data_IF_586964475657
#
_entry.id   IF_586964475657
#
_cell.length_a   1.000
_cell.length_b   1.000
_cell.length_c   1.000
_cell.angle_alpha   90.00
_cell.angle_beta   90.00
_cell.angle_gamma   90.00
#
_symmetry.space_group_name_H-M   'P 1'
#
loop_
_entity.id
_entity.type
_entity.pdbx_description
1 polymer ?
#
# COMPACT_ATOMS: atom_id res chain seq x y z
N UNK A 1 -1.00 12.07 -39.69
CA UNK A 1 -1.15 11.88 -38.70
C UNK A 1 -2.48 11.04 -38.28
N UNK A 2 -2.70 10.04 -37.97
CA UNK A 2 -3.68 9.83 -37.70
C UNK A 2 -4.72 10.87 -36.08
N UNK A 3 -5.43 11.21 -36.78
CA UNK A 3 -6.58 12.23 -35.49
C UNK A 3 -7.28 11.62 -34.68
N UNK A 4 -7.57 11.15 -33.57
CA UNK A 4 -8.61 10.96 -33.01
C UNK A 4 -9.46 12.26 -33.02
N UNK A 5 -10.64 11.86 -32.65
CA UNK A 5 -11.89 13.01 -32.41
C UNK A 5 -12.29 12.97 -30.85
N UNK A 6 -12.37 13.81 -30.42
CA UNK A 6 -13.08 13.99 -28.93
C UNK A 6 -13.74 13.04 -27.95
N UNK A 7 -14.55 11.88 -29.41
CA UNK A 7 -15.59 11.08 -28.88
C UNK A 7 -14.64 9.71 -28.40
N UNK A 8 -13.45 9.37 -29.37
CA UNK A 8 -12.72 8.91 -29.20
C UNK A 8 -11.05 8.75 -27.65
N UNK A 9 -11.35 9.69 -27.83
CA UNK A 9 -10.15 10.14 -26.31
C UNK A 9 -11.03 10.60 -25.21
N UNK A 10 -12.10 10.89 -24.84
CA UNK A 10 -12.93 10.75 -23.83
C UNK A 10 -13.44 9.07 -23.49
N UNK A 11 -13.60 8.31 -24.83
CA UNK A 11 -13.67 7.02 -24.41
C UNK A 11 -12.38 6.03 -23.87
N UNK A 12 -11.01 6.55 -24.64
CA UNK A 12 -10.00 6.15 -24.09
C UNK A 12 -9.63 6.59 -22.45
N UNK A 13 -10.05 7.73 -21.86
CA UNK A 13 -10.01 8.35 -20.45
C UNK A 13 -11.10 7.32 -19.50
N UNK A 14 -12.33 7.30 -20.27
CA UNK A 14 -13.40 6.22 -19.00
C UNK A 14 -13.15 5.03 -19.16
N UNK A 15 -12.50 4.02 -20.12
CA UNK A 15 -11.74 2.97 -20.35
C UNK A 15 -10.97 2.69 -19.39
N UNK A 16 -9.79 3.55 -19.58
CA UNK A 16 -8.94 3.74 -18.63
C UNK A 16 -9.24 3.80 -17.01
N UNK A 17 -9.93 5.21 -16.59
CA UNK A 17 -10.54 5.22 -15.28
C UNK A 17 -11.30 4.29 -15.08
N UNK A 18 -12.05 3.50 -15.83
CA UNK A 18 -13.08 2.22 -15.49
C UNK A 18 -12.09 1.04 -14.69
N UNK A 19 -10.71 0.76 -15.37
CA UNK A 19 -9.63 -0.03 -14.42
C UNK A 19 -9.62 0.17 -13.30
N UNK A 20 -9.42 1.54 -12.72
CA UNK A 20 -9.38 2.08 -11.10
C UNK A 20 -10.35 1.88 -10.44
N UNK A 21 -11.88 2.16 -11.13
CA UNK A 21 -12.87 2.38 -10.27
C UNK A 21 -13.42 1.01 -10.05
N UNK A 22 -13.28 -0.01 -11.08
CA UNK A 22 -13.62 -1.72 -11.29
C UNK A 22 -12.38 -2.07 -9.52
N UNK A 23 -11.26 -2.25 -9.79
CA UNK A 23 -10.73 -2.43 -9.08
C UNK A 23 -11.20 -2.02 -7.64
N UNK A 24 -11.80 -0.84 -7.44
CA UNK A 24 -12.17 -0.22 -6.35
C UNK A 24 -13.58 -0.98 -5.68
N UNK A 25 -14.10 -1.02 -6.53
CA UNK A 25 -15.52 -2.23 -6.57
C UNK A 25 -15.51 -3.15 -5.79
N UNK A 26 -14.31 -4.49 -7.06
CA UNK A 26 -14.30 -5.37 -6.38
C UNK A 26 -13.59 -5.99 -5.42
N UNK A 27 -12.59 -4.75 -4.85
CA UNK A 27 -12.31 -4.86 -3.60
C UNK A 27 -13.05 -4.38 -2.76
N UNK A 28 -13.88 -3.30 -2.61
CA UNK A 28 -15.28 -3.25 -1.68
C UNK A 28 -16.15 -4.77 -1.66
N UNK A 29 -16.49 -5.18 -2.60
CA UNK A 29 -17.15 -6.43 -2.70
C UNK A 29 -16.36 -7.90 -1.81
N UNK A 30 -15.37 -8.10 -2.11
CA UNK A 30 -14.40 -8.25 -1.18
C UNK A 30 -14.27 -8.24 0.57
N UNK A 31 -14.32 -7.00 0.56
CA UNK A 31 -14.53 -6.35 1.98
C UNK A 31 -16.01 -6.54 2.62
N UNK A 32 -16.61 -6.69 2.28
CA UNK A 32 -17.93 -6.88 2.52
C UNK A 32 -18.95 -8.27 2.63
N UNK A 33 -17.93 -8.87 1.95
CA UNK A 33 -18.52 -10.43 1.41
C UNK A 33 -17.51 -11.49 2.52
N UNK A 34 -18.49 -11.74 3.68
CA UNK A 34 -18.13 -12.63 4.64
C UNK A 34 -16.45 -13.60 4.25
N UNK A 35 -15.83 -13.24 3.26
CA UNK A 35 -14.67 -14.25 2.90
C UNK A 35 -13.45 -13.76 3.98
N UNK A 36 -12.62 -14.37 4.10
CA UNK A 36 -11.43 -14.44 4.94
C UNK A 36 -10.69 -13.81 4.10
N UNK A 37 -10.99 -13.14 3.19
CA UNK A 37 -9.96 -12.34 2.84
C UNK A 37 -9.88 -11.06 3.33
N UNK A 38 -10.88 -10.73 3.75
CA UNK A 38 -10.79 -9.50 4.39
C UNK A 38 -11.57 -9.64 6.07
N UNK A 39 -11.23 -9.16 7.02
CA UNK A 39 -11.80 -8.97 8.25
C UNK A 39 -13.14 -7.67 8.51
N UNK A 40 -14.08 -8.16 8.97
CA UNK A 40 -14.47 -6.51 9.41
C UNK A 40 -13.77 -5.98 10.52
N UNK A 41 -14.42 -5.11 11.23
CA UNK A 41 -13.66 -4.51 12.07
C UNK A 41 -12.98 -4.96 13.25
N UNK A 42 -12.11 -4.97 13.46
CA UNK A 42 -11.45 -6.29 14.22
C UNK A 42 -12.15 -6.47 15.59
N UNK A 43 -13.13 -7.49 15.80
CA UNK A 43 -12.88 -8.32 16.71
C UNK A 43 -11.57 -8.95 16.86
N UNK A 44 -10.91 -8.49 17.50
CA UNK A 44 -9.51 -9.40 17.44
C UNK A 44 -9.79 -10.93 18.02
N UNK A 45 -10.93 -11.29 18.76
CA UNK A 45 -11.11 -12.50 19.21
C UNK A 45 -12.60 -12.95 19.01
N UNK A 46 -12.86 -13.39 17.65
CA UNK A 46 -14.33 -13.74 17.61
C UNK A 46 -14.05 -14.85 17.33
N UNK A 47 -14.73 -16.12 17.95
CA UNK A 47 -15.42 -17.65 17.38
C UNK A 47 -13.84 -18.50 16.81
N UNK A 48 -13.01 -17.92 16.71
CA UNK A 48 -11.22 -18.12 16.14
C UNK A 48 -10.34 -18.62 17.19
N UNK A 49 -9.54 -19.11 17.01
CA UNK A 49 -7.96 -19.30 17.92
C UNK A 49 -7.23 -18.38 17.06
N UNK A 50 -5.99 -17.39 17.77
CA UNK A 50 -5.17 -16.26 17.15
C UNK A 50 -3.92 -16.80 17.58
N UNK A 51 -3.06 -16.43 17.13
CA UNK A 51 -1.69 -16.45 17.63
C UNK A 51 -0.42 -15.32 17.21
N UNK A 52 0.12 -14.40 17.50
CA UNK A 52 1.93 -14.32 17.21
C UNK A 52 2.53 -14.37 18.07
N UNK A 53 4.03 -14.80 16.90
CA UNK A 53 4.86 -15.18 17.30
C UNK A 53 5.83 -14.58 17.15
N UNK A 54 6.72 -14.23 18.26
CA UNK A 54 8.09 -13.43 17.81
C UNK A 54 9.07 -14.07 18.37
N UNK A 55 10.38 -13.60 17.51
CA UNK A 55 11.96 -13.25 17.90
C UNK A 55 11.87 -12.73 19.39
N UNK A 56 12.62 -12.57 20.38
CA UNK A 56 12.52 -12.72 21.20
C UNK A 56 14.07 -12.39 21.58
N UNK A 57 15.10 -11.15 21.98
CA UNK A 57 15.88 -10.91 22.78
C UNK A 57 15.82 -9.94 24.16
N UNK A 58 16.40 -10.41 24.78
CA UNK A 58 16.25 -9.58 26.28
C UNK A 58 17.37 -9.02 26.73
N UNK A 59 18.37 -8.97 25.82
CA UNK A 59 20.24 -7.85 25.33
C UNK A 59 20.75 -9.32 26.57
N UNK A 60 20.39 -10.28 27.05
CA UNK A 60 21.60 -10.95 27.63
C UNK A 60 21.84 -12.21 27.26
N UNK A 61 22.96 -12.62 26.88
CA UNK A 61 23.56 -13.46 26.15
C UNK A 61 23.61 -13.98 24.56
N UNK A 62 22.71 -13.33 23.89
CA UNK A 62 22.63 -13.43 22.53
C UNK A 62 21.79 -14.67 21.68
N UNK A 63 20.98 -15.13 22.42
CA UNK A 63 20.39 -16.09 22.48
C UNK A 63 18.71 -15.50 21.99
N UNK A 64 18.59 -15.46 20.81
CA UNK A 64 17.44 -15.70 20.35
C UNK A 64 15.95 -16.86 21.10
N UNK A 65 15.92 -16.68 21.82
CA UNK A 65 13.87 -17.09 22.10
C UNK A 65 12.55 -16.90 21.34
N UNK A 66 12.03 -17.69 21.12
CA UNK A 66 10.52 -17.81 20.92
C UNK A 66 9.60 -17.38 21.86
N UNK A 67 8.47 -16.23 21.56
CA UNK A 67 7.76 -15.82 22.15
C UNK A 67 6.85 -16.15 21.48
N UNK A 68 5.42 -16.72 21.80
CA UNK A 68 4.01 -16.82 21.49
C UNK A 68 3.13 -16.64 22.46
N UNK A 69 2.37 -15.58 21.49
CA UNK A 69 0.89 -14.96 22.41
C UNK A 69 -0.21 -15.66 21.99
N UNK A 70 -1.12 -16.53 22.12
CA UNK A 70 -1.71 -17.35 21.29
C UNK A 70 -3.17 -17.18 21.90
N UNK A 71 -4.17 -16.92 21.79
CA UNK A 71 -5.67 -16.86 22.11
C UNK A 71 -6.36 -17.96 21.91
N UNK A 72 -7.26 -18.52 22.57
CA UNK A 72 -8.30 -19.46 22.78
C UNK A 72 -9.46 -19.38 23.00
N UNK A 73 -10.23 -19.05 21.85
CA UNK A 73 -11.81 -18.59 22.39
C UNK A 73 -12.41 -19.76 23.07
N UNK A 74 -12.91 -19.02 24.19
CA UNK A 74 -13.61 -19.54 25.17
C UNK A 74 -15.30 -19.38 25.05
N UNK A 75 -15.44 -18.23 24.76
CA UNK A 75 -17.20 -17.95 24.54
C UNK A 75 -17.28 -16.32 23.89
N UNK A 76 -18.48 -16.10 23.77
CA UNK A 76 -19.08 -14.31 22.96
C UNK A 76 -18.44 -13.57 24.11
N UNK A 77 -17.78 -13.49 25.31
CA UNK A 77 -17.25 -12.96 26.01
C UNK A 77 -15.64 -12.78 26.40
N UNK A 78 -15.22 -13.82 26.34
CA UNK A 78 -13.95 -14.00 26.57
C UNK A 78 -12.99 -14.91 26.20
N UNK A 79 -11.92 -14.78 25.51
CA UNK A 79 -10.59 -15.72 25.20
C UNK A 79 -9.59 -15.58 25.58
N UNK A 80 -9.52 -16.66 26.46
CA UNK A 80 -8.17 -16.97 26.81
C UNK A 80 -6.50 -16.65 26.18
N UNK A 81 -5.81 -15.81 26.92
CA UNK A 81 -4.65 -15.54 26.32
C UNK A 81 -3.58 -16.64 26.59
N UNK A 82 -2.20 -17.03 26.56
CA UNK A 82 -1.41 -17.74 26.55
C UNK A 82 -0.16 -17.27 26.35
N UNK A 83 0.96 -16.72 27.22
CA UNK A 83 2.19 -16.52 26.84
C UNK A 83 3.17 -17.58 27.03
N UNK A 84 4.04 -17.83 25.83
CA UNK A 84 4.83 -18.87 25.85
C UNK A 84 5.88 -18.49 25.08
N UNK A 85 7.31 -19.14 25.98
CA UNK A 85 8.77 -18.93 25.71
C UNK A 85 9.36 -20.32 25.24
N UNK A 86 9.62 -20.59 24.23
CA UNK A 86 9.61 -21.92 23.37
C UNK A 86 9.15 -23.10 24.14
N UNK A 87 8.08 -23.07 23.77
CA UNK A 87 6.76 -23.97 23.99
C UNK A 87 6.12 -23.77 25.48
N UNK A 88 7.18 -23.31 26.24
CA UNK A 88 6.11 -23.36 27.78
C UNK A 88 5.45 -22.42 28.34
N UNK A 89 4.42 -22.52 28.57
CA UNK A 89 3.56 -21.41 29.12
C UNK A 89 3.89 -20.87 30.34
N UNK A 90 4.08 -19.77 30.23
CA UNK A 90 4.36 -18.86 31.10
C UNK A 90 3.39 -18.24 32.79
N UNK A 91 2.35 -18.01 31.81
CA UNK A 91 1.65 -17.06 32.47
C UNK A 91 0.43 -16.92 31.37
N UNK A 92 -1.08 -16.77 31.78
CA UNK A 92 -2.52 -16.51 30.86
C UNK A 92 -3.09 -15.29 31.50
N UNK A 93 -3.84 -14.61 30.42
CA UNK A 93 -4.44 -13.82 30.73
C UNK A 93 -6.13 -13.51 29.98
N UNK A 94 -7.15 -13.13 30.67
CA UNK A 94 -8.36 -13.53 29.53
C UNK A 94 -8.73 -11.93 28.77
N UNK A 95 -9.32 -11.62 27.50
CA UNK A 95 -9.54 -11.18 26.41
C UNK A 95 -10.70 -10.77 26.21
N UNK A 96 -11.37 -9.81 26.03
CA UNK A 96 -13.01 -9.41 25.82
C UNK A 96 -12.58 -9.45 23.84
N UNK A 97 -13.39 -9.56 23.21
CA UNK A 97 -13.64 -9.80 21.90
C UNK A 97 -13.25 -8.68 21.32
N UNK A 98 -13.11 -7.25 22.07
CA UNK A 98 -12.81 -6.28 21.52
C UNK A 98 -11.26 -6.13 21.10
N UNK A 99 -10.49 -6.97 22.24
CA UNK A 99 -9.46 -6.87 22.77
C UNK A 99 -8.99 -6.39 24.04
N UNK A 100 -9.43 -5.68 25.00
CA UNK A 100 -9.66 -5.29 26.21
C UNK A 100 -9.44 -6.42 26.95
N UNK A 101 -8.22 -6.28 27.75
CA UNK A 101 -7.74 -7.16 29.14
C UNK A 101 -8.76 -7.16 30.28
N UNK A 102 -8.99 -8.57 30.94
CA UNK A 102 -9.97 -8.43 32.23
C UNK A 102 -8.95 -8.65 33.10
N UNK A 103 -9.27 -7.58 33.99
CA UNK A 103 -8.01 -7.88 35.43
C UNK A 103 -9.04 -8.26 36.55
N UNK A 104 -8.49 -9.75 37.24
CA UNK A 104 -9.59 -9.97 38.34
C UNK A 104 -10.80 -10.35 37.66
N UNK A 105 -11.35 -10.86 36.73
CA UNK A 105 -12.53 -11.02 35.82
C UNK A 105 -13.14 -9.87 36.06
N UNK A 106 -12.86 -8.74 36.05
CA UNK A 106 -13.21 -7.26 36.08
C UNK A 106 -12.65 -6.78 34.08
N UNK A 107 -13.48 -6.54 33.56
CA UNK A 107 -13.37 -5.48 31.66
C UNK A 107 -12.75 -4.42 32.79
N UNK A 108 -11.36 -4.27 31.69
CA UNK A 108 -10.50 -2.88 31.26
C UNK A 108 -11.22 -1.94 30.88
N UNK A 109 -10.67 -1.27 31.06
CA UNK A 109 -10.44 0.26 29.40
C UNK A 109 -9.12 -0.17 28.57
N UNK A 110 -7.97 -0.95 29.24
CA UNK A 110 -6.91 -1.21 28.67
C UNK A 110 -6.66 -2.51 28.03
N UNK A 111 -5.96 -2.19 26.94
CA UNK A 111 -5.58 -3.47 26.07
C UNK A 111 -4.44 -3.80 26.37
N UNK A 112 -3.82 -5.23 25.63
CA UNK A 112 -2.66 -5.40 26.00
C UNK A 112 -1.25 -4.79 25.14
N UNK A 113 0.00 -4.58 25.54
CA UNK A 113 0.55 -4.19 24.53
C UNK A 113 1.18 -4.45 23.20
N UNK A 114 0.12 -6.10 23.38
CA UNK A 114 0.67 -7.26 21.74
C UNK A 114 -0.19 -6.29 20.65
N UNK A 115 -1.62 -6.03 21.51
CA UNK A 115 -2.31 -5.51 20.54
C UNK A 115 -3.33 -4.52 20.69
N UNK A 116 -3.82 -3.62 20.06
CA UNK A 116 -4.38 -2.15 20.65
C UNK A 116 -5.92 -2.09 19.48
N UNK A 117 -7.01 -1.54 19.86
CA UNK A 117 -8.42 -1.56 18.61
C UNK A 117 -7.64 -0.33 17.69
N UNK A 118 -7.68 -0.63 16.62
CA UNK A 118 -7.59 0.26 15.43
C UNK A 118 -8.79 0.39 14.43
N UNK A 119 -9.60 1.42 14.13
CA UNK A 119 -10.49 1.32 13.58
C UNK A 119 -10.51 1.41 12.02
N UNK A 120 -11.55 0.38 11.39
CA UNK A 120 -11.13 0.24 9.69
C UNK A 120 -11.26 1.83 9.26
N UNK A 121 -10.02 2.18 8.91
CA UNK A 121 -9.68 3.32 7.53
C UNK A 121 -11.13 3.11 6.75
N UNK A 122 -11.44 2.03 6.28
CA UNK A 122 -12.57 2.15 4.96
C UNK A 122 -13.70 1.97 5.49
N UNK A 123 -14.26 2.08 6.41
CA UNK A 123 -15.51 2.33 7.47
C UNK A 123 -15.87 3.81 7.87
N UNK A 124 -14.52 4.51 8.31
CA UNK A 124 -14.42 5.51 8.56
C UNK A 124 -14.51 6.70 7.75
N UNK A 125 -14.43 6.75 6.88
CA UNK A 125 -14.42 7.53 5.62
C UNK A 125 -13.18 8.50 5.60
N UNK A 126 -11.65 7.05 5.91
CA UNK A 126 -10.34 7.75 5.99
C UNK A 126 -10.06 8.47 7.20
N UNK A 127 -10.77 8.58 8.67
CA UNK A 127 -10.28 8.99 9.54
C UNK A 127 -9.59 7.93 10.53
N UNK A 128 -8.64 7.29 10.02
CA UNK A 128 -7.40 6.73 10.79
C UNK A 128 -7.42 7.23 12.24
N UNK A 129 -6.45 6.59 12.62
CA UNK A 129 -5.32 6.89 13.84
C UNK A 129 -5.08 8.11 13.65
N UNK A 130 -4.96 9.26 14.32
CA UNK A 130 -4.35 10.74 14.28
C UNK A 130 -2.91 10.75 15.28
N UNK A 131 -1.81 10.84 14.86
CA UNK A 131 -1.14 11.62 15.81
C UNK A 131 -1.68 12.26 16.98
N UNK A 132 -1.05 11.42 18.16
CA UNK A 132 -1.45 12.38 19.48
C UNK A 132 -2.56 11.58 20.06
N UNK A 133 -3.30 10.34 19.44
CA UNK A 133 -4.06 9.13 19.71
C UNK A 133 -3.14 8.71 20.93
N UNK A 134 -3.87 8.44 22.18
CA UNK A 134 -3.69 7.70 23.11
C UNK A 134 -4.24 6.96 23.82
N UNK A 135 -3.48 5.39 24.17
CA UNK A 135 -4.57 4.25 24.19
C UNK A 135 -3.97 3.71 25.67
N UNK A 136 -4.46 3.24 26.98
CA UNK A 136 -3.98 2.84 27.95
C UNK A 136 -3.91 0.94 27.91
N UNK A 137 -2.57 0.72 28.37
CA UNK A 137 -2.23 -0.85 28.05
C UNK A 137 -1.51 -1.42 28.82
N UNK A 138 -2.10 -2.50 29.42
CA UNK A 138 -1.14 -3.17 30.01
C UNK A 138 -0.12 -4.08 29.81
N UNK A 139 0.66 -4.36 30.58
CA UNK A 139 2.01 -5.49 30.00
C UNK A 139 1.49 -6.65 31.46
N UNK A 140 1.31 -7.60 30.49
CA UNK A 140 0.73 -8.97 30.84
C UNK A 140 2.09 -9.92 31.82
N UNK A 141 3.10 -9.47 30.45
CA UNK A 141 4.44 -10.22 31.22
C UNK A 141 5.45 -9.55 31.67
N UNK A 142 5.25 -8.18 31.82
CA UNK A 142 6.60 -7.66 32.40
C UNK A 142 7.60 -7.52 31.80
N UNK A 143 7.28 -7.41 30.65
CA UNK A 143 8.30 -7.46 29.28
C UNK A 143 9.05 -5.51 29.52
N UNK A 144 7.60 -4.84 29.55
CA UNK A 144 8.33 -2.98 29.69
C UNK A 144 8.19 -3.13 30.94
N UNK A 145 8.12 -3.50 31.95
CA UNK A 145 8.72 -3.40 33.25
C UNK A 145 8.21 -4.45 34.78
N UNK A 146 7.34 -4.04 35.50
CA UNK A 146 6.56 -5.07 36.26
C UNK A 146 5.36 -5.33 35.57
N UNK A 147 5.47 -7.14 35.84
CA UNK A 147 3.85 -7.47 35.26
C UNK A 147 3.37 -7.17 35.60
N UNK A 148 1.57 -7.29 34.58
CA UNK A 148 0.63 -6.30 35.31
C UNK A 148 0.61 -5.12 35.33
N UNK A 149 2.05 -3.82 34.91
CA UNK A 149 1.63 -2.75 35.14
C UNK A 149 1.01 -2.07 34.03
N UNK A 150 0.39 -1.18 34.54
CA UNK A 150 0.04 -0.07 33.38
C UNK A 150 0.81 1.10 32.41
N UNK A 151 0.64 1.28 31.28
CA UNK A 151 1.15 2.05 30.41
C UNK A 151 0.29 2.79 29.47
N UNK A 152 0.75 3.96 29.14
CA UNK A 152 0.26 4.61 28.11
C UNK A 152 0.83 4.48 26.73
N UNK A 153 0.20 4.23 25.68
CA UNK A 153 0.97 4.17 24.15
C UNK A 153 0.16 5.15 23.48
N UNK A 154 1.16 6.20 22.70
CA UNK A 154 0.89 7.19 21.70
C UNK A 154 1.25 7.12 20.79
N UNK A 155 0.37 7.41 19.44
CA UNK A 155 0.58 7.28 18.17
C UNK A 155 1.09 8.41 18.34
N UNK A 156 2.41 8.38 17.18
CA UNK A 156 3.50 9.40 17.02
C UNK A 156 3.40 9.61 15.19
N UNK A 157 3.44 8.95 14.64
CA UNK A 157 3.69 8.80 12.67
C UNK A 157 2.44 7.52 12.32
N UNK A 158 2.24 7.96 11.46
CA UNK A 158 1.47 6.52 10.34
C UNK A 158 2.56 6.36 9.57
N UNK A 159 3.26 5.37 9.12
CA UNK A 159 4.04 4.76 8.57
C UNK A 159 3.75 3.61 7.62
N UNK A 160 4.24 3.42 6.30
CA UNK A 160 3.96 2.62 5.42
C UNK A 160 5.23 1.80 5.19
N UNK A 161 5.70 0.72 5.86
CA UNK A 161 7.21 0.16 5.80
C UNK A 161 7.09 -0.93 5.18
N UNK A 162 8.34 -0.90 4.55
CA UNK A 162 8.60 -2.19 3.32
C UNK A 162 9.79 -2.89 3.45
N UNK A 163 9.80 -4.49 3.35
CA UNK A 163 9.86 -5.38 3.81
C UNK A 163 11.62 -6.02 3.02
N UNK A 164 12.04 -4.71 2.66
CA UNK A 164 13.49 -4.69 2.95
C UNK A 164 14.71 -5.02 3.56
N UNK A 165 14.48 -4.32 4.81
CA UNK A 165 14.93 -5.15 5.98
C UNK A 165 14.40 -6.42 6.08
N UNK A 166 14.62 -7.70 6.62
CA UNK A 166 14.95 -8.55 6.57
C UNK A 166 13.82 -8.91 8.25
N UNK A 167 14.06 -8.08 8.68
CA UNK A 167 13.20 -7.23 9.99
C UNK A 167 11.61 -6.95 9.83
N UNK A 168 11.25 -6.21 8.81
CA UNK A 168 9.64 -6.42 8.29
C UNK A 168 9.26 -6.91 7.29
N UNK A 169 9.71 -8.41 6.70
CA UNK A 169 9.13 -9.50 6.44
C UNK A 169 7.81 -9.84 6.11
N UNK A 170 7.25 -9.50 7.86
CA UNK A 170 5.77 -9.73 8.26
C UNK A 170 5.26 -8.32 7.72
N UNK A 171 5.45 -7.30 7.70
CA UNK A 171 4.91 -6.27 6.80
C UNK A 171 4.67 -6.46 5.41
N UNK A 172 4.75 -7.32 5.04
CA UNK A 172 4.74 -7.58 3.51
C UNK A 172 3.25 -7.41 3.03
N UNK A 173 2.68 -6.07 2.41
CA UNK A 173 1.71 -5.66 2.21
C UNK A 173 0.76 -5.52 3.08
N UNK A 174 0.99 -4.93 4.32
CA UNK A 174 0.25 -4.02 5.27
C UNK A 174 0.24 -3.01 4.27
N UNK A 175 -1.51 -2.20 4.95
CA UNK A 175 -1.69 -1.39 4.07
C UNK A 175 -0.98 -0.10 4.78
N UNK A 176 -0.84 0.11 5.92
CA UNK A 176 -0.13 0.79 6.59
C UNK A 176 0.59 0.64 8.29
N UNK A 177 1.12 1.22 8.69
CA UNK A 177 1.54 0.57 10.38
C UNK A 177 1.74 2.17 10.92
N UNK A 178 1.64 1.99 12.27
CA UNK A 178 1.59 3.39 12.96
C UNK A 178 2.67 2.69 14.05
N UNK A 179 3.66 4.34 13.91
CA UNK A 179 4.81 4.13 15.33
C UNK A 179 4.23 5.04 16.30
N UNK A 180 4.43 4.15 17.20
CA UNK A 180 4.39 4.61 18.81
C UNK A 180 5.26 4.55 19.83
N UNK A 181 5.20 5.54 20.46
CA UNK A 181 5.98 5.84 22.11
C UNK A 181 5.13 5.42 23.33
N UNK A 182 5.98 4.53 24.01
CA UNK A 182 5.07 3.74 25.48
C UNK A 182 6.05 4.50 26.68
N UNK A 183 4.78 5.27 26.80
CA UNK A 183 5.06 5.68 28.68
C UNK A 183 4.72 5.52 29.78
N UNK A 184 5.54 4.70 31.06
CA UNK A 184 5.21 4.71 31.93
C UNK A 184 3.83 5.87 32.72
N UNK A 185 2.39 5.05 32.89
CA UNK A 185 1.19 5.89 33.28
C UNK A 185 1.79 7.07 34.43
N UNK A 186 2.61 6.80 35.55
CA UNK A 186 2.53 7.08 36.72
C UNK A 186 3.53 8.22 36.16
N UNK A 187 4.46 8.79 35.49
CA UNK A 187 5.39 9.77 35.53
C UNK A 187 6.17 10.04 33.68
N UNK A 188 5.31 9.46 32.70
CA UNK A 188 5.71 9.63 32.01
C UNK A 188 6.60 9.72 30.94
N UNK A 189 7.60 8.71 31.75
CA UNK A 189 8.95 8.25 31.14
C UNK A 189 9.01 7.40 29.93
N UNK A 190 9.50 7.66 28.80
CA UNK A 190 9.47 7.07 27.58
C UNK A 190 10.14 5.58 27.94
N UNK A 191 9.43 4.58 28.17
CA UNK A 191 9.31 3.35 28.58
C UNK A 191 10.24 2.46 26.85
N UNK A 192 9.06 2.79 25.76
CA UNK A 192 9.59 1.63 24.32
C UNK A 192 9.27 2.97 23.80
N UNK A 193 9.42 2.02 22.80
CA UNK A 193 9.06 2.49 20.85
C UNK A 193 8.57 0.95 20.42
N UNK A 194 7.40 1.19 19.76
CA UNK A 194 6.79 -0.22 19.01
C UNK A 194 6.76 0.43 17.53
N UNK A 195 6.11 -0.66 17.02
CA UNK A 195 5.15 -0.32 15.46
C UNK A 195 4.10 -1.21 15.39
N UNK A 196 2.96 -0.80 15.30
CA UNK A 196 1.86 -1.66 15.10
C UNK A 196 1.83 -2.00 13.64
N UNK A 197 0.72 -3.05 13.43
CA UNK A 197 0.13 -3.14 12.10
C UNK A 197 -1.25 -2.14 11.93
N UNK A 198 -1.79 -1.20 11.01
CA UNK A 198 -2.53 -0.98 11.07
C UNK A 198 -4.00 -1.85 10.65
N UNK A 199 -4.38 -2.98 10.36
CA UNK A 199 -5.47 -3.16 10.24
C UNK A 199 -5.80 -4.45 11.51
N UNK A 200 -4.95 -5.02 11.83
CA UNK A 200 -4.88 -5.73 13.05
C UNK A 200 -4.52 -5.79 14.13
N UNK A 201 -3.92 -4.28 13.90
CA UNK A 201 -3.52 -3.25 15.44
C UNK A 201 -2.80 -4.24 16.53
N UNK A 202 -2.16 -5.99 15.99
CA UNK A 202 -0.62 -6.31 16.61
C UNK A 202 0.39 -5.67 16.51
N UNK A 203 1.13 -5.64 17.23
CA UNK A 203 2.41 -4.99 17.57
C UNK A 203 3.45 -5.96 16.93
N UNK A 204 3.98 -5.13 15.87
CA UNK A 204 5.10 -6.08 14.99
C UNK A 204 6.57 -5.65 15.36
N UNK A 205 6.96 -4.31 15.81
CA UNK A 205 7.96 -4.68 16.75
C UNK A 205 8.09 -3.70 17.73
N UNK A 206 8.80 -4.40 19.35
CA UNK A 206 9.10 -3.43 20.06
C UNK A 206 10.87 -3.45 19.86
N UNK A 207 11.15 -2.13 20.81
CA UNK A 207 12.28 -1.86 20.91
C UNK A 207 11.98 -1.08 22.16
N UNK A 208 13.03 -1.54 23.30
CA UNK A 208 13.07 -0.95 24.47
C UNK A 208 11.92 -1.67 26.11
N UNK A 209 12.11 -0.84 26.90
CA UNK A 209 11.47 -1.41 28.39
C UNK A 209 12.46 -1.81 29.65
N UNK A 210 11.79 -3.01 30.00
CA UNK A 210 12.85 -3.00 31.19
C UNK A 210 14.60 -3.30 31.67
N UNK A 211 14.95 -3.49 30.34
CA UNK A 211 16.51 -3.61 30.35
C UNK A 211 16.88 -2.54 29.18
N UNK A 212 16.23 -1.84 28.91
CA UNK A 212 16.26 -1.08 27.68
C UNK A 212 17.21 -1.62 26.01
N UNK A 213 16.99 -2.98 26.08
CA UNK A 213 17.32 -3.63 25.14
C UNK A 213 16.58 -4.99 25.03
N UNK A 214 15.80 -4.93 25.31
CA UNK A 214 14.25 -5.73 24.85
C UNK A 214 14.06 -5.72 23.35
N UNK A 215 13.75 -6.07 22.82
CA UNK A 215 13.31 -6.27 21.27
C UNK A 215 12.33 -7.59 21.02
N UNK A 216 11.16 -6.94 20.57
CA UNK A 216 10.20 -8.07 20.05
C UNK A 216 10.19 -8.05 18.52
N UNK A 217 10.29 -9.18 17.60
CA UNK A 217 10.38 -8.94 16.29
C UNK A 217 9.34 -9.84 15.66
N UNK A 218 7.69 -9.51 15.40
CA UNK A 218 6.80 -10.75 15.07
C UNK A 218 7.60 -11.34 13.63
N UNK A 219 7.74 -12.57 14.09
CA UNK A 219 7.96 -13.44 12.39
C UNK A 219 6.75 -14.61 12.36
N UNK A 220 5.84 -14.63 12.81
CA UNK A 220 4.47 -15.41 12.47
C UNK A 220 3.10 -15.03 12.94
N UNK A 221 2.21 -14.75 12.31
CA UNK A 221 0.96 -14.73 13.12
C UNK A 221 -0.23 -15.27 12.06
N UNK A 222 -1.66 -15.75 12.73
CA UNK A 222 -2.50 -15.60 11.69
C UNK A 222 -3.81 -15.00 11.72
N UNK A 223 -2.98 -13.80 12.97
CA UNK A 223 -4.15 -12.99 12.40
C UNK A 223 -4.34 -12.20 11.18
N UNK A 224 -5.70 -11.81 10.78
CA UNK A 224 -5.68 -11.54 9.09
C UNK A 224 -5.55 -10.01 8.84
N UNK A 225 -4.09 -10.20 8.86
CA UNK A 225 -3.56 -8.77 8.05
C UNK A 225 -4.08 -8.28 6.88
N UNK A 226 -5.18 -7.34 6.38
CA UNK A 226 -5.80 -7.15 5.76
C UNK A 226 -4.76 -6.14 4.12
N UNK A 227 -4.18 -7.19 3.00
CA UNK A 227 -3.87 -7.29 2.27
C UNK A 227 -4.74 -6.65 1.20
N UNK A 228 -6.00 -5.57 0.82
CA UNK A 228 -6.52 -5.24 -0.07
C UNK A 228 -5.91 -5.06 -0.96
N UNK A 229 -4.25 -4.21 -0.82
CA UNK A 229 -3.78 -3.08 -1.71
C UNK A 229 -3.25 -4.23 -2.65
N UNK A 230 -3.05 -5.06 -2.37
CA UNK A 230 -2.57 -6.61 -3.52
C UNK A 230 -3.80 -7.07 -4.22
N UNK A 231 -4.77 -6.87 -3.48
CA UNK A 231 -5.76 -7.75 -3.95
C UNK A 231 -6.54 -6.60 -4.69
N UNK A 232 -6.37 -5.53 -4.70
CA UNK A 232 -6.91 -4.44 -6.07
C UNK A 232 -5.98 -4.87 -6.66
N UNK A 233 -4.85 -4.43 -6.86
CA UNK A 233 -3.67 -4.44 -7.64
C UNK A 233 -4.35 -5.42 -8.76
N UNK A 234 -4.24 -6.76 -8.08
CA UNK A 234 -4.51 -8.25 -9.50
C UNK A 234 -5.70 -7.72 -9.65
N UNK A 235 -7.09 -7.68 -8.90
CA UNK A 235 -8.46 -7.31 -9.96
C UNK A 235 -7.97 -6.11 -11.15
N UNK A 236 -7.12 -4.98 -10.71
CA UNK A 236 -6.65 -3.75 -11.76
C UNK A 236 -5.95 -4.75 -13.10
N UNK A 237 -4.84 -5.34 -12.09
CA UNK A 237 -4.82 -5.73 -13.34
C UNK A 237 -5.23 -7.06 -14.17
N UNK A 238 -5.65 -8.18 -13.60
CA UNK A 238 -6.92 -8.73 -14.48
C UNK A 238 -7.86 -7.92 -15.80
N UNK A 239 -8.61 -7.32 -14.65
CA UNK A 239 -10.02 -6.14 -15.33
C UNK A 239 -9.30 -5.58 -17.01
N UNK A 240 -8.07 -4.51 -16.21
CA UNK A 240 -7.17 -4.31 -17.42
C UNK A 240 -7.27 -4.53 -18.84
N UNK A 241 -6.54 -5.87 -18.82
CA UNK A 241 -5.72 -7.33 -19.37
C UNK A 241 -7.38 -7.21 -20.40
N UNK A 242 -8.47 -7.70 -19.21
CA UNK A 242 -9.44 -8.10 -20.34
C UNK A 242 -10.14 -7.17 -20.89
N UNK A 243 -10.02 -5.82 -20.57
CA UNK A 243 -10.73 -4.60 -21.16
C UNK A 243 -9.85 -4.03 -22.35
N UNK A 244 -8.60 -4.20 -22.33
CA UNK A 244 -7.72 -4.01 -23.61
C UNK A 244 -8.00 -5.10 -24.30
N UNK A 245 -8.05 -6.31 -24.09
CA UNK A 245 -7.95 -7.45 -25.09
C UNK A 245 -9.81 -7.46 -26.08
N UNK A 246 -10.73 -6.97 -24.80
CA UNK A 246 -12.10 -7.00 -25.53
C UNK A 246 -12.04 -5.63 -26.51
N UNK A 247 -11.78 -4.89 -25.84
CA UNK A 247 -11.21 -3.56 -26.63
C UNK A 247 -11.05 -4.11 -28.01
N UNK A 248 -9.75 -4.50 -28.23
CA UNK A 248 -8.74 -4.54 -29.47
C UNK A 248 -9.88 -5.63 -30.00
N UNK A 249 -10.29 -6.77 -29.28
CA UNK A 249 -11.06 -7.46 -30.50
C UNK A 249 -12.15 -6.61 -30.87
N UNK A 250 -13.16 -5.95 -30.01
CA UNK A 250 -14.00 -5.25 -30.73
C UNK A 250 -13.43 -3.99 -31.55
N UNK A 251 -12.83 -3.42 -31.48
CA UNK A 251 -12.23 -2.86 -32.94
C UNK A 251 -11.60 -4.08 -33.67
N UNK A 252 -11.14 -4.82 -33.87
CA UNK A 252 -10.91 -5.59 -34.87
C UNK A 252 -11.77 -6.74 -35.74
N UNK A 253 -13.18 -6.46 -34.46
CA UNK A 253 -14.68 -7.44 -35.34
C UNK A 253 -15.12 -6.46 -36.21
N UNK A 254 -14.52 -4.97 -35.86
CA UNK A 254 -15.12 -3.90 -36.78
C UNK A 254 -14.96 -4.27 -38.65
N UNK A 255 -14.51 -5.30 -39.04
CA UNK A 255 -15.21 -5.28 -40.65
C UNK A 255 -16.53 -5.86 -40.50
N UNK A 256 -17.74 -5.75 -39.52
CA UNK A 256 -18.84 -5.86 -39.88
C UNK A 256 -20.06 -5.26 -38.74
N UNK A 257 -19.66 -4.16 -37.70
CA UNK A 257 -20.14 -4.20 -36.85
C UNK A 257 -20.84 -2.71 -36.84
N UNK A 258 -22.08 -2.28 -36.92
CA UNK A 258 -22.53 -0.84 -37.47
C UNK A 258 -22.42 -0.15 -36.08
N UNK A 259 -22.25 -0.16 -34.94
CA UNK A 259 -21.83 0.67 -33.84
C UNK A 259 -20.68 1.13 -33.78
N UNK A 260 -19.94 0.22 -34.10
CA UNK A 260 -18.31 1.11 -34.24
C UNK A 260 -18.32 1.88 -35.25
N UNK A 261 -18.73 1.81 -36.64
CA UNK A 261 -18.82 2.66 -37.64
C UNK A 261 -19.10 4.07 -37.63
N UNK A 262 -19.70 4.54 -36.21
CA UNK A 262 -20.06 5.47 -35.52
C UNK A 262 -18.33 6.27 -35.38
N UNK A 263 -17.48 5.64 -34.95
CA UNK A 263 -16.46 6.48 -34.51
C UNK A 263 -15.41 6.69 -35.56
N UNK A 264 -15.51 5.99 -36.79
CA UNK A 264 -14.73 6.36 -38.02
C UNK A 264 -13.07 6.00 -38.31
N UNK A 265 -12.50 5.26 -37.43
CA UNK A 265 -11.66 4.47 -37.06
C UNK A 265 -10.82 4.12 -38.48
N UNK A 266 -10.12 4.19 -38.54
CA UNK A 266 -9.15 3.48 -40.24
C UNK A 266 -7.95 2.56 -39.24
N UNK A 267 -7.24 2.24 -40.33
CA UNK A 267 -6.50 1.04 -39.53
C UNK A 267 -5.43 2.07 -38.17
N UNK A 268 -4.96 2.95 -39.05
CA UNK A 268 -4.13 4.04 -37.63
C UNK A 268 -4.52 4.08 -37.08
N UNK A 269 -5.85 4.80 -36.95
CA UNK A 269 -6.63 5.11 -35.19
C UNK A 269 -6.72 4.00 -34.55
N UNK A 270 -7.33 3.12 -35.33
CA UNK A 270 -7.13 2.12 -34.40
C UNK A 270 -5.25 0.86 -33.56
N UNK A 271 -4.84 1.14 -34.17
CA UNK A 271 -3.45 1.46 -33.59
C UNK A 271 -3.05 2.33 -32.70
N UNK A 272 -3.47 3.19 -33.06
CA UNK A 272 -3.36 4.70 -32.31
C UNK A 272 -4.28 4.75 -30.64
N UNK A 273 -5.21 4.13 -30.88
CA UNK A 273 -6.27 4.38 -30.04
C UNK A 273 -5.82 3.03 -28.90
N UNK A 274 -5.43 1.83 -29.73
CA UNK A 274 -4.61 0.49 -28.58
C UNK A 274 -3.73 0.99 -28.15
N UNK A 275 -2.59 1.60 -28.63
CA UNK A 275 -1.59 2.05 -28.15
C UNK A 275 -1.67 2.89 -26.72
N UNK A 276 -2.57 3.82 -26.91
CA UNK A 276 -3.21 4.99 -25.71
C UNK A 276 -3.62 4.33 -24.71
N UNK A 277 -4.44 3.10 -25.25
CA UNK A 277 -5.11 2.21 -23.95
C UNK A 277 -4.14 1.43 -23.06
N UNK A 278 -3.32 1.08 -23.65
CA UNK A 278 -1.93 0.23 -23.16
C UNK A 278 -1.05 1.04 -22.44
N UNK A 279 -1.08 2.64 -22.60
CA UNK A 279 -0.27 3.33 -22.16
C UNK A 279 -0.74 3.78 -20.69
N UNK A 280 -2.22 4.03 -21.08
CA UNK A 280 -2.88 4.30 -20.09
C UNK A 280 -3.32 2.98 -18.84
N UNK A 281 -3.71 1.89 -19.25
CA UNK A 281 -3.34 0.30 -18.33
C UNK A 281 -2.33 0.83 -17.92
N UNK A 282 -1.14 0.87 -18.52
CA UNK A 282 0.76 0.61 -17.77
C UNK A 282 0.68 2.33 -17.08
N UNK A 283 0.00 2.65 -17.50
CA UNK A 283 0.20 4.35 -16.39
C UNK A 283 -0.51 3.81 -15.04
N UNK A 284 -1.95 3.77 -14.98
CA UNK A 284 -2.75 2.84 -13.93
C UNK A 284 -2.06 1.89 -13.43
N UNK A 285 -1.39 0.94 -13.23
CA UNK A 285 -0.63 -0.35 -13.00
C UNK A 285 0.82 0.17 -12.70
N UNK A 286 1.84 1.10 -13.14
CA UNK A 286 2.68 2.18 -12.73
C UNK A 286 2.04 2.17 -11.27
N UNK A 287 1.34 3.55 -11.37
CA UNK A 287 0.45 4.14 -9.92
C UNK A 287 0.53 3.30 -8.78
N UNK A 288 -0.18 2.09 -9.00
CA UNK A 288 -0.59 0.74 -7.97
C UNK A 288 0.95 0.50 -7.35
N UNK A 289 1.64 -0.18 -8.74
CA UNK A 289 2.94 -0.69 -8.35
C UNK A 289 4.10 0.30 -8.06
N UNK A 290 4.14 1.41 -8.05
CA UNK A 290 5.55 2.17 -6.98
C UNK A 290 5.02 2.47 -5.55
N UNK A 291 3.44 2.05 -5.02
CA UNK A 291 3.33 1.75 -4.33
C UNK A 291 4.06 0.33 -3.53
N UNK A 292 3.16 -0.64 -4.46
CA UNK A 292 3.76 -2.37 -4.25
C UNK A 292 4.59 -3.09 -4.57
N UNK A 293 5.40 -2.79 -5.70
CA UNK A 293 7.11 -2.99 -6.03
C UNK A 293 7.79 -2.80 -5.46
N UNK A 294 8.21 -1.33 -4.95
CA UNK A 294 9.21 -0.98 -3.82
C UNK A 294 9.37 -2.20 -3.18
N UNK A 295 8.58 -3.57 -2.41
CA UNK A 295 8.79 -4.69 -1.52
C UNK A 295 9.90 -5.87 -2.40
N UNK A 296 9.82 -6.11 -3.83
CA UNK A 296 10.59 -6.70 -4.22
C UNK A 296 12.02 -6.37 -5.24
N UNK A 297 11.31 -5.11 -5.57
CA UNK A 297 12.65 -4.21 -6.74
C UNK A 297 13.30 -3.22 -6.08
N UNK A 298 12.71 -2.59 -4.62
CA UNK A 298 13.25 -1.47 -4.09
C UNK A 298 13.36 -0.27 -4.99
N UNK A 299 14.04 0.37 -4.05
CA UNK A 299 14.36 2.22 -4.67
C UNK A 299 14.36 2.09 -6.76
N UNK A 300 15.47 1.19 -6.68
CA UNK A 300 16.12 1.02 -8.31
C UNK A 300 15.64 0.41 -9.15
N UNK A 301 14.48 -0.85 -8.83
CA UNK A 301 13.80 -0.81 -9.39
C UNK A 301 12.80 -0.41 -9.91
N UNK A 302 12.30 0.08 -9.09
CA UNK A 302 10.95 1.43 -9.19
C UNK A 302 11.22 2.71 -9.70
N UNK A 303 12.66 3.53 -10.06
CA UNK A 303 13.26 4.34 -10.49
C UNK A 303 13.28 3.61 -12.19
N UNK A 304 14.29 2.24 -12.48
CA UNK A 304 13.79 1.76 -13.80
C UNK A 304 12.73 1.42 -14.28
N UNK A 305 11.81 0.75 -13.71
CA UNK A 305 10.21 0.99 -14.09
C UNK A 305 9.73 2.39 -14.88
N UNK A 306 9.66 2.89 -14.38
CA UNK A 306 9.63 4.12 -14.55
C UNK A 306 10.25 4.96 -15.32
N UNK A 307 11.54 4.81 -15.62
CA UNK A 307 12.24 5.11 -16.57
C UNK A 307 11.99 4.44 -18.27
N UNK A 308 11.87 3.44 -17.82
CA UNK A 308 11.21 2.09 -19.37
C UNK A 308 10.11 2.62 -19.87
N UNK A 309 9.16 3.04 -18.86
CA UNK A 309 7.54 3.34 -19.00
C UNK A 309 8.13 4.54 -20.14
N UNK A 310 8.47 5.71 -19.56
CA UNK A 310 8.80 6.80 -19.97
C UNK A 310 9.83 7.49 -21.70
N UNK A 311 10.88 5.72 -21.43
CA UNK A 311 11.42 5.78 -22.72
C UNK A 311 10.35 5.05 -23.79
N UNK A 312 9.18 4.09 -23.18
CA UNK A 312 8.50 3.51 -24.20
C UNK A 312 7.36 4.85 -24.94
N UNK A 313 6.72 5.49 -23.34
CA UNK A 313 6.37 6.61 -24.19
C UNK A 313 7.08 7.69 -25.14
N UNK A 314 8.17 7.73 -24.88
CA UNK A 314 9.22 8.82 -25.99
C UNK A 314 9.54 7.69 -27.63
N UNK A 315 9.45 6.32 -27.15
CA UNK A 315 9.19 6.00 -28.58
C UNK A 315 8.09 5.90 -28.89
N UNK A 316 7.04 5.73 -28.65
CA UNK A 316 5.61 6.06 -29.11
C UNK A 316 5.75 7.94 -29.54
N UNK A 317 6.29 8.69 -28.56
CA UNK A 317 6.48 10.35 -29.77
C UNK A 317 6.98 9.83 -30.74
N UNK A 318 7.89 8.94 -30.41
CA UNK A 318 9.38 9.41 -31.97
C UNK A 318 8.13 8.69 -33.19
N UNK A 319 7.90 7.96 -33.09
CA UNK A 319 7.08 7.03 -34.13
C UNK A 319 5.92 7.72 -35.03
N UNK A 320 4.90 8.37 -33.62
CA UNK A 320 4.18 9.27 -34.05
C UNK A 320 4.24 10.34 -34.53
N UNK A 321 5.35 10.88 -34.25
CA UNK A 321 6.16 12.25 -34.79
C UNK A 321 5.95 13.58 -33.90
N UNK A 322 5.16 13.27 -32.14
CA UNK A 322 4.82 13.92 -31.36
C UNK A 322 6.24 14.69 -30.54
N UNK A 323 6.16 15.70 -29.89
CA UNK A 323 7.17 16.32 -29.15
C UNK A 323 7.68 15.43 -28.25
N UNK A 324 9.16 15.70 -27.85
CA UNK A 324 9.46 14.65 -26.65
C UNK A 324 9.16 16.03 -25.80
N UNK A 325 8.95 16.75 -25.58
CA UNK A 325 8.91 17.73 -24.65
C UNK A 325 7.58 17.49 -23.83
N UNK A 326 6.63 16.77 -24.26
CA UNK A 326 5.44 16.00 -23.98
C UNK A 326 5.62 15.10 -23.17
N UNK A 327 6.91 14.71 -22.61
CA UNK A 327 7.12 13.60 -21.86
C UNK A 327 8.02 14.44 -20.46
N UNK A 328 7.89 15.76 -19.71
CA UNK A 328 8.47 16.75 -19.43
C UNK A 328 8.08 16.68 -17.70
N UNK A 329 6.42 15.79 -17.62
CA UNK A 329 5.77 15.64 -16.37
C UNK A 329 6.60 14.23 -15.70
N UNK A 330 7.08 13.60 -16.95
CA UNK A 330 6.84 12.21 -15.96
C UNK A 330 8.48 12.16 -15.95
N UNK A 331 9.65 13.01 -16.46
CA UNK A 331 11.16 12.81 -16.55
C UNK A 331 11.40 13.71 -14.56
N UNK A 332 10.46 14.74 -14.84
CA UNK A 332 10.27 15.60 -13.81
C UNK A 332 10.01 14.66 -12.33
N UNK A 333 9.38 13.71 -12.45
CA UNK A 333 9.04 13.07 -11.34
C UNK A 333 9.79 12.06 -11.25
N UNK A 334 10.33 11.16 -12.19
CA UNK A 334 12.08 10.57 -11.79
C UNK A 334 13.16 11.09 -11.05
N UNK A 335 13.17 12.87 -11.79
CA UNK A 335 13.80 13.66 -10.95
C UNK A 335 13.64 13.73 -9.45
N UNK A 336 12.27 13.69 -9.75
CA UNK A 336 11.86 14.37 -8.13
C UNK A 336 12.35 13.22 -6.99
N UNK A 337 11.94 11.90 -7.72
CA UNK A 337 12.07 11.05 -6.68
C UNK A 337 13.38 10.25 -6.41
N UNK A 338 14.43 10.32 -7.28
CA UNK A 338 15.72 10.39 -7.06
C UNK A 338 15.74 11.58 -6.08
N UNK A 339 15.52 12.77 -6.14
CA UNK A 339 16.13 13.86 -5.08
C UNK A 339 15.76 13.81 -3.72
N UNK A 340 14.29 13.43 -4.08
CA UNK A 340 14.01 12.84 -2.59
C UNK A 340 14.36 11.96 -1.68
N UNK A 341 15.05 11.01 -3.01
CA UNK A 341 16.11 9.74 -1.71
C UNK A 341 17.25 10.27 -1.49
N UNK A 342 17.86 11.32 -2.28
CA UNK A 342 19.14 11.94 -2.03
C UNK A 342 19.43 13.02 -0.52
N UNK A 343 17.64 12.85 -0.43
CA UNK A 343 17.94 13.88 1.01
C UNK A 343 17.68 13.38 1.82
N UNK A 344 16.69 12.22 2.03
CA UNK A 344 15.96 11.84 3.49
C UNK A 344 16.34 10.61 3.46
N UNK A 345 16.85 9.51 2.57
CA UNK A 345 16.92 8.20 2.79
C UNK A 345 16.02 7.31 2.40
N UNK A 346 15.98 5.75 2.13
CA UNK A 346 14.64 4.82 2.90
C UNK A 346 14.32 5.46 4.07
N UNK A 347 13.53 4.88 4.44
CA UNK A 347 12.16 4.76 3.44
C UNK A 347 11.17 5.84 3.56
N UNK A 348 11.52 7.05 2.62
CA UNK A 348 10.36 8.37 3.24
C UNK A 348 9.81 8.49 1.30
N UNK A 349 9.00 8.12 1.21
CA UNK A 349 8.04 8.47 -0.05
C UNK A 349 6.37 8.69 0.36
N UNK A 350 6.56 10.33 -0.32
CA UNK A 350 5.45 10.94 -0.43
C UNK A 350 4.35 10.22 -2.03
N UNK A 351 3.29 9.41 -1.22
CA UNK A 351 2.52 8.62 -2.34
C UNK A 351 1.98 9.88 -3.32
N UNK A 352 1.60 11.09 -2.98
CA UNK A 352 0.69 11.24 -4.15
C UNK A 352 1.04 12.43 -4.77
N UNK A 353 2.27 13.14 -4.83
CA UNK A 353 2.70 14.01 -5.33
C UNK A 353 3.83 13.82 -6.43
N UNK A 354 4.77 12.98 -6.13
CA UNK A 354 5.81 11.99 -7.05
C UNK A 354 5.02 11.44 -7.97
N UNK A 355 4.29 10.87 -8.20
CA UNK A 355 3.76 9.32 -9.14
C UNK A 355 2.71 10.17 -10.08
N UNK A 356 2.41 11.20 -9.94
CA UNK A 356 1.16 11.67 -11.30
C UNK A 356 1.91 11.81 -12.53
N UNK A 357 3.71 12.15 -12.80
CA UNK A 357 4.01 12.11 -13.98
C UNK A 357 3.69 11.74 -15.29
N UNK A 358 3.49 10.20 -15.26
CA UNK A 358 3.70 9.17 -16.07
C UNK A 358 2.63 9.46 -16.93
N UNK A 359 0.92 9.33 -15.88
CA UNK A 359 -0.18 10.05 -16.03
C UNK A 359 -0.62 10.84 -16.01
N UNK A 360 -0.04 12.21 -16.40
CA UNK A 360 -0.05 13.29 -16.97
C UNK A 360 0.04 13.60 -18.22
N UNK A 361 1.79 12.99 -18.46
CA UNK A 361 2.02 12.61 -19.77
C UNK A 361 1.12 12.08 -20.51
N UNK A 362 0.39 10.51 -20.30
CA UNK A 362 -0.12 9.79 -21.12
C UNK A 362 -1.29 10.15 -21.30
N UNK A 363 -1.72 11.48 -20.34
CA UNK A 363 -3.10 12.15 -20.90
C UNK A 363 -3.05 13.28 -21.68
N UNK A 364 -1.40 14.05 -21.55
CA UNK A 364 -1.64 14.86 -22.80
C UNK A 364 -1.21 14.13 -23.76
N UNK A 365 -0.29 12.92 -24.07
CA UNK A 365 -0.79 12.51 -25.11
C UNK A 365 -1.52 11.91 -25.66
N UNK A 366 -2.86 11.16 -24.99
CA UNK A 366 -4.60 11.43 -25.40
C UNK A 366 -5.13 12.23 -26.13
N UNK A 367 -4.60 13.95 -25.21
CA UNK A 367 -5.44 15.28 -25.59
C UNK A 367 -4.67 15.58 -26.77
N UNK A 368 -3.55 15.57 -27.01
CA UNK A 368 -2.31 15.82 -28.44
C UNK A 368 -2.85 14.91 -29.59
N UNK A 369 -3.50 13.46 -29.94
CA UNK A 369 -3.67 12.62 -30.66
C UNK A 369 -4.76 13.11 -31.71
N UNK A 370 -5.15 14.47 -31.46
CA UNK A 370 -5.59 15.10 -32.82
C UNK A 370 -5.44 16.27 -33.36
N UNK A 371 -4.21 17.08 -32.77
CA UNK A 371 -4.20 18.52 -32.89
C UNK A 371 -2.42 18.29 -33.89
N UNK A 372 -2.70 19.07 -34.97
CA UNK A 372 -1.26 18.71 -35.97
C UNK A 372 -0.54 19.28 -35.41
N UNK A 373 0.75 18.30 -35.55
CA UNK A 373 2.31 19.05 -35.06
C UNK A 373 2.78 20.19 -35.78
N UNK A 374 2.46 21.31 -35.52
CA UNK A 374 3.34 22.36 -36.20
C UNK A 374 4.64 21.92 -35.77
N UNK A 375 5.42 20.88 -36.78
CA UNK A 375 6.53 21.07 -37.02
C UNK A 375 7.31 22.44 -37.78
N UNK A 376 7.16 23.49 -37.09
CA UNK A 376 7.42 24.55 -38.00
C UNK A 376 8.85 24.18 -38.80
N UNK A 377 8.50 24.21 -40.03
CA UNK A 377 9.87 24.11 -41.09
C UNK A 377 11.26 25.45 -40.92
N UNK A 378 12.14 25.14 -40.65
CA UNK A 378 13.28 26.20 -41.12
C UNK A 378 14.33 26.30 -39.93
N UNK A 379 14.55 25.07 -38.90
CA UNK A 379 15.33 25.88 -37.95
C UNK A 379 16.80 24.97 -38.31
N UNK A 380 18.03 25.62 -38.20
CA UNK A 380 18.92 25.08 -38.08
C UNK A 380 19.35 23.71 -37.31
N UNK A 381 20.32 22.80 -37.54
CA UNK A 381 20.60 21.22 -37.06
C UNK A 381 20.37 21.62 -35.85
N UNK A 382 21.00 22.34 -34.61
CA UNK A 382 21.22 22.79 -33.07
C UNK A 382 19.32 23.50 -32.73
N UNK A 383 19.19 24.22 -33.58
CA UNK A 383 17.83 24.67 -33.41
C UNK A 383 16.78 23.81 -33.33
N UNK A 384 17.15 22.96 -34.68
CA UNK A 384 15.56 21.39 -34.56
C UNK A 384 16.29 20.42 -33.36
N UNK A 385 17.47 20.62 -32.64
CA UNK A 385 17.62 19.82 -31.07
C UNK A 385 17.23 20.09 -30.07
N UNK A 386 17.52 21.64 -30.20
CA UNK A 386 16.65 22.84 -29.11
C UNK A 386 15.12 22.49 -29.53
N UNK A 387 14.95 22.35 -30.47
CA UNK A 387 13.51 22.64 -30.28
C UNK A 387 12.34 21.39 -29.92
N UNK A 388 12.95 20.17 -30.09
CA UNK A 388 12.45 19.04 -29.66
C UNK A 388 12.72 18.72 -28.05
N UNK A 389 13.33 19.59 -27.52
CA UNK A 389 13.45 19.54 -25.89
C UNK A 389 12.25 20.82 -25.53
N UNK A 390 12.34 21.91 -26.43
CA UNK A 390 10.88 22.89 -25.91
C UNK A 390 9.94 22.98 -26.54
#
# INVERSE_FOLDING_TARGET
MPQLNWKTRFLIILATASIFVMSLVINQILIVSPSELNEKDPYFFNENNYYASFYFNNGSYGVEQHLTVQSTYLNNTHSNCSIKFDDIVQDYFYVHPNGLVYDDKVLTENYSFYWVFVPNLLTTLGQGLEPGTSYNITDPTGLLGQANSNYVLIIERKGVYWPYEQRFSNLLGAQASFDVTIYNKSDMVKIATATYDQTTGNIEILEGGKNKHITLLLYETNFPISRNRINQMWAAWIYGIILIVALYLLMKVDWKNKFLKRFHLNSEKRNLTTLLMIGGFTSVIIEMIDIWFYIPLGFVGNVLLHTMFTVGMGIFCYHYRYKLAWLFPAILEIMFVMAIFLVEGEPYVPHLTAFMGSTITWLVLVFISGKPSTWSEGKSKLGKFLSKFV
#
